data_IF_446594724388
#
_entry.id   IF_446594724388
#
_cell.length_a   1.000
_cell.length_b   1.000
_cell.length_c   1.000
_cell.angle_alpha   90.00
_cell.angle_beta   90.00
_cell.angle_gamma   90.00
#
_symmetry.space_group_name_H-M   'P 1'
#
loop_
_entity.id
_entity.type
_entity.pdbx_description
1 polymer ?
#
# COMPACT_ATOMS: atom_id res chain seq x y z
N UNK A 1 -13.54 -43.84 47.88
CA UNK A 1 -14.32 -44.08 46.84
C UNK A 1 -15.07 -42.32 46.94
N UNK A 2 -14.50 -41.36 46.55
CA UNK A 2 -14.89 -39.63 46.64
C UNK A 2 -15.59 -39.68 45.23
N UNK A 3 -16.70 -39.73 44.82
CA UNK A 3 -17.47 -39.63 43.75
C UNK A 3 -16.95 -37.72 43.06
N UNK A 4 -17.39 -37.65 41.70
CA UNK A 4 -17.14 -36.58 41.26
C UNK A 4 -18.18 -35.57 40.70
N UNK A 5 -17.62 -34.48 40.99
CA UNK A 5 -18.65 -33.26 41.30
C UNK A 5 -19.54 -33.49 39.95
N UNK A 6 -20.50 -33.26 39.30
CA UNK A 6 -21.68 -32.87 38.33
C UNK A 6 -21.41 -31.39 37.88
N UNK A 7 -21.04 -31.13 36.65
CA UNK A 7 -21.14 -29.75 36.02
C UNK A 7 -22.40 -29.43 36.25
N UNK A 8 -22.26 -28.18 37.00
CA UNK A 8 -23.75 -27.47 37.01
C UNK A 8 -24.09 -26.87 35.48
N UNK A 9 -25.54 -26.28 35.37
CA UNK A 9 -26.00 -26.04 34.23
C UNK A 9 -25.29 -24.94 33.49
N UNK A 10 -25.07 -25.09 32.26
CA UNK A 10 -24.32 -23.26 31.85
C UNK A 10 -25.21 -21.94 32.09
N UNK A 11 -24.33 -21.10 32.48
CA UNK A 11 -24.99 -19.93 32.79
C UNK A 11 -25.91 -19.21 31.42
N UNK A 12 -26.54 -18.39 31.49
CA UNK A 12 -27.34 -17.36 30.70
C UNK A 12 -26.09 -16.85 29.66
N UNK A 13 -26.38 -16.92 28.70
CA UNK A 13 -25.52 -16.06 27.35
C UNK A 13 -25.13 -14.80 27.99
N UNK A 14 -23.78 -14.24 27.99
CA UNK A 14 -24.00 -12.70 28.38
C UNK A 14 -24.25 -11.51 27.71
N UNK A 15 -24.65 -10.86 27.72
CA UNK A 15 -24.97 -9.76 26.75
C UNK A 15 -24.37 -9.69 25.26
N UNK A 16 -25.02 -9.15 24.48
CA UNK A 16 -24.58 -9.27 23.02
C UNK A 16 -23.27 -8.05 23.12
N UNK A 17 -21.75 -8.50 22.72
CA UNK A 17 -21.17 -7.28 22.92
C UNK A 17 -21.60 -6.23 21.52
N UNK A 18 -20.59 -5.11 21.46
CA UNK A 18 -20.79 -4.20 20.84
C UNK A 18 -21.24 -4.67 19.63
N UNK A 19 -21.82 -3.57 18.69
CA UNK A 19 -22.35 -4.53 17.40
C UNK A 19 -20.50 -4.21 16.30
N UNK A 20 -20.29 -5.19 15.82
CA UNK A 20 -19.70 -5.22 14.90
C UNK A 20 -19.60 -4.12 13.89
N UNK A 21 -18.38 -3.80 13.23
CA UNK A 21 -17.74 -2.96 12.17
C UNK A 21 -19.47 -3.20 11.04
N UNK A 22 -19.96 -2.36 10.97
CA UNK A 22 -21.23 -2.12 9.64
C UNK A 22 -20.72 -2.88 8.35
N UNK A 23 -21.39 -3.85 7.66
CA UNK A 23 -21.25 -4.32 6.81
C UNK A 23 -20.98 -3.39 5.45
N UNK A 24 -20.55 -4.48 4.39
CA UNK A 24 -20.86 -3.69 2.94
C UNK A 24 -22.49 -3.79 2.39
N UNK A 25 -22.84 -4.74 2.71
CA UNK A 25 -24.28 -4.51 2.69
C UNK A 25 -24.90 -3.19 3.52
N UNK A 26 -24.56 -2.87 4.77
CA UNK A 26 -25.38 -1.69 4.98
C UNK A 26 -24.93 -0.07 4.70
N UNK A 27 -23.32 -0.45 4.31
CA UNK A 27 -22.42 0.69 3.55
C UNK A 27 -22.78 1.39 2.54
N UNK A 28 -23.26 0.26 1.31
CA UNK A 28 -23.63 0.29 -0.31
C UNK A 28 -23.01 -0.49 -0.99
N UNK A 29 -23.39 -1.18 -1.87
CA UNK A 29 -22.65 -1.88 -3.08
C UNK A 29 -21.92 -0.82 -4.18
N UNK A 30 -22.06 0.49 -4.21
CA UNK A 30 -21.56 0.95 -4.89
C UNK A 30 -20.39 2.03 -4.91
N UNK A 31 -19.70 1.34 -3.30
CA UNK A 31 -18.41 1.43 -2.86
C UNK A 31 -17.25 0.46 -3.97
N UNK A 32 -17.90 -1.01 -4.26
CA UNK A 32 -17.00 -1.92 -4.66
C UNK A 32 -17.16 -1.54 -6.26
N UNK A 33 -17.50 -0.58 -6.73
CA UNK A 33 -17.87 -0.50 -8.87
C UNK A 33 -16.66 0.42 -9.12
N UNK A 34 -15.38 -0.57 -9.68
CA UNK A 34 -14.73 0.25 -9.71
C UNK A 34 -14.73 0.47 -11.88
N UNK A 35 -15.60 1.87 -12.27
CA UNK A 35 -15.64 1.81 -13.83
C UNK A 35 -14.51 2.05 -14.32
N UNK A 36 -14.50 1.20 -15.96
CA UNK A 36 -13.44 1.33 -17.25
C UNK A 36 -12.60 2.48 -17.36
N UNK A 37 -13.28 3.86 -16.58
CA UNK A 37 -12.71 5.17 -16.90
C UNK A 37 -11.72 5.03 -16.30
N UNK A 38 -12.06 4.72 -14.95
CA UNK A 38 -11.20 4.48 -13.30
C UNK A 38 -10.48 3.36 -13.73
N UNK A 39 -10.25 2.74 -13.88
CA UNK A 39 -9.46 1.70 -14.28
C UNK A 39 -8.45 2.03 -15.03
N UNK A 40 -9.19 2.23 -16.58
CA UNK A 40 -7.78 3.40 -17.22
C UNK A 40 -6.94 4.51 -17.00
N UNK A 41 -7.76 4.73 -16.12
CA UNK A 41 -6.88 6.39 -15.53
C UNK A 41 -5.74 5.95 -14.70
N UNK A 42 -6.18 5.12 -13.70
CA UNK A 42 -5.11 4.46 -12.46
C UNK A 42 -4.20 3.88 -13.24
N UNK A 43 -4.56 3.17 -14.10
CA UNK A 43 -3.32 2.29 -14.47
C UNK A 43 -2.42 3.14 -15.76
N UNK A 44 -2.86 3.86 -16.62
CA UNK A 44 -2.57 5.24 -17.31
C UNK A 44 -0.86 6.16 -16.31
N UNK A 45 -1.82 6.36 -15.01
CA UNK A 45 -1.52 7.46 -14.47
C UNK A 45 0.63 7.51 -14.21
N UNK A 46 0.75 6.55 -13.48
CA UNK A 46 1.84 6.07 -13.98
C UNK A 46 2.67 6.15 -15.07
N UNK A 47 2.46 5.84 -16.04
CA UNK A 47 3.19 5.94 -17.76
C UNK A 47 2.86 7.32 -18.42
N UNK A 48 1.78 8.33 -18.07
CA UNK A 48 2.02 9.56 -17.65
C UNK A 48 3.18 10.12 -17.30
N UNK A 49 3.13 9.82 -15.72
CA UNK A 49 4.26 10.56 -14.67
C UNK A 49 5.64 9.87 -15.85
N UNK A 50 5.52 8.94 -16.05
CA UNK A 50 6.92 8.99 -16.97
C UNK A 50 7.38 9.52 -18.07
N UNK A 51 6.44 9.48 -18.56
CA UNK A 51 6.38 10.62 -20.34
C UNK A 51 6.38 12.23 -19.68
N UNK A 52 6.03 12.94 -18.03
CA UNK A 52 6.34 14.10 -18.05
C UNK A 52 7.98 14.18 -17.75
N UNK A 53 8.38 12.75 -16.89
CA UNK A 53 9.59 12.62 -16.79
C UNK A 53 10.51 13.16 -17.86
N UNK A 54 10.36 12.10 -19.01
CA UNK A 54 11.05 11.79 -20.14
C UNK A 54 10.90 13.49 -20.71
N UNK A 55 9.73 14.24 -20.53
CA UNK A 55 9.87 15.71 -21.39
C UNK A 55 10.63 16.14 -20.37
N UNK A 56 10.35 16.58 -18.86
CA UNK A 56 11.40 17.33 -18.09
C UNK A 56 12.89 16.98 -18.52
N UNK A 57 13.25 16.10 -18.64
CA UNK A 57 14.62 15.40 -18.68
C UNK A 57 14.90 16.17 -20.06
N UNK A 58 14.14 15.89 -21.12
CA UNK A 58 14.30 16.41 -22.26
C UNK A 58 14.50 17.77 -22.24
N UNK A 59 13.37 18.75 -21.86
CA UNK A 59 13.79 20.07 -21.92
C UNK A 59 14.73 20.87 -20.99
N UNK A 60 15.50 20.15 -20.20
CA UNK A 60 16.56 20.02 -19.58
C UNK A 60 15.97 20.34 -17.30
N UNK A 61 14.81 20.56 -17.37
CA UNK A 61 14.18 20.92 -16.46
C UNK A 61 14.48 19.79 -14.89
N UNK A 62 15.93 19.66 -14.86
CA UNK A 62 16.23 18.96 -13.83
C UNK A 62 15.98 18.69 -12.63
N UNK A 63 15.60 20.11 -12.45
CA UNK A 63 14.86 20.31 -10.70
C UNK A 63 13.46 20.03 -10.40
N UNK A 64 12.62 19.88 -11.62
CA UNK A 64 11.47 18.92 -11.59
C UNK A 64 11.50 17.92 -11.40
N UNK A 65 12.28 17.08 -11.53
CA UNK A 65 12.05 15.73 -11.53
C UNK A 65 11.75 14.55 -10.63
N UNK A 66 12.75 15.14 -9.23
CA UNK A 66 12.45 14.58 -8.32
C UNK A 66 11.44 14.72 -7.39
N UNK A 67 10.55 15.83 -7.85
CA UNK A 67 8.85 15.67 -8.01
C UNK A 67 7.94 14.95 -8.40
N UNK A 68 8.51 14.99 -9.87
CA UNK A 68 7.71 14.07 -10.84
C UNK A 68 7.76 12.76 -10.41
N UNK A 69 9.18 11.82 -9.80
CA UNK A 69 9.32 10.97 -9.59
C UNK A 69 8.35 10.38 -7.88
N UNK A 70 8.49 11.23 -6.97
CA UNK A 70 7.44 11.39 -5.96
C UNK A 70 5.97 11.59 -6.17
N UNK A 71 5.78 11.97 -6.97
CA UNK A 71 4.48 11.41 -7.57
C UNK A 71 3.62 10.53 -8.75
N UNK A 72 5.24 9.78 -9.55
CA UNK A 72 5.08 8.51 -10.01
C UNK A 72 5.29 7.46 -8.57
N UNK A 73 5.97 7.41 -7.63
CA UNK A 73 5.95 7.13 -6.54
C UNK A 73 4.32 6.76 -6.29
N UNK A 74 3.57 7.92 -5.94
CA UNK A 74 2.29 7.57 -5.27
C UNK A 74 1.85 7.02 -6.12
N UNK A 75 1.45 7.39 -7.36
CA UNK A 75 0.33 6.83 -8.64
C UNK A 75 1.08 5.28 -8.20
N UNK A 76 1.82 4.74 -8.52
CA UNK A 76 2.24 3.44 -8.80
C UNK A 76 1.87 2.96 -7.43
N UNK A 77 2.38 3.14 -6.02
CA UNK A 77 1.79 2.91 -4.63
C UNK A 77 -0.25 2.40 -4.62
N UNK A 78 -0.22 3.33 -5.24
CA UNK A 78 -2.11 3.22 -5.30
C UNK A 78 -2.39 2.53 -6.28
N UNK A 79 -2.02 2.48 -7.88
CA UNK A 79 -2.93 1.28 -8.70
C UNK A 79 -1.72 0.18 -8.47
N UNK A 80 -1.16 -0.25 -7.83
CA UNK A 80 -0.48 -1.86 -7.30
C UNK A 80 -1.26 -1.96 -6.19
N UNK A 81 -1.66 -1.33 -5.31
CA UNK A 81 -2.37 -1.63 -4.03
C UNK A 81 -4.36 -1.79 -4.36
N UNK A 82 -4.31 -1.36 -5.16
CA UNK A 82 -6.10 -1.46 -5.96
C UNK A 82 -6.05 -2.54 -7.03
N UNK A 83 -4.70 -3.40 -7.37
CA UNK A 83 -4.39 -4.49 -8.46
C UNK A 83 -4.29 -5.94 -7.02
N UNK A 84 -3.51 -5.43 -6.45
CA UNK A 84 -3.54 -6.78 -4.93
C UNK A 84 -4.72 -7.17 -4.42
N UNK A 85 -5.47 -5.93 -4.33
CA UNK A 85 -6.50 -6.32 -3.52
C UNK A 85 -7.73 -6.44 -4.61
N UNK A 86 -7.43 -6.68 -5.91
CA UNK A 86 -8.53 -6.80 -6.67
C UNK A 86 -9.47 -5.72 -7.24
N UNK A 87 -9.36 -4.94 -6.73
CA UNK A 87 -10.62 -3.65 -6.63
C UNK A 87 -10.49 -3.35 -7.79
N UNK A 88 -9.58 -3.19 -8.71
CA UNK A 88 -9.70 -2.71 -9.91
C UNK A 88 -10.61 -3.63 -10.90
N UNK A 89 -10.45 -4.80 -10.31
CA UNK A 89 -11.90 -5.92 -11.47
C UNK A 89 -10.67 -6.50 -12.42
N UNK A 90 -9.47 -6.76 -12.46
CA UNK A 90 -8.26 -7.45 -13.46
C UNK A 90 -8.69 -8.84 -13.50
N UNK A 91 -8.82 -9.41 -15.04
CA UNK A 91 -8.30 -10.85 -14.68
C UNK A 91 -7.33 -11.58 -13.90
N UNK A 92 -7.14 -12.45 -13.69
CA UNK A 92 -5.87 -13.24 -13.01
C UNK A 92 -4.65 -12.91 -13.29
N UNK A 93 -4.16 -13.24 -14.59
CA UNK A 93 -3.31 -12.95 -15.63
C UNK A 93 -3.06 -11.30 -15.86
N UNK A 94 -4.57 -10.47 -15.88
CA UNK A 94 -4.47 -8.89 -15.91
C UNK A 94 -3.71 -8.60 -14.37
N UNK A 95 -4.03 -8.70 -13.62
CA UNK A 95 -3.36 -8.82 -12.34
C UNK A 95 -1.87 -8.71 -12.30
N UNK A 96 -1.16 -9.91 -12.94
CA UNK A 96 0.16 -10.34 -13.03
C UNK A 96 1.27 -9.46 -13.80
N UNK A 97 0.56 -9.10 -14.93
CA UNK A 97 0.91 -8.61 -16.08
C UNK A 97 1.10 -7.17 -15.75
N UNK A 98 -0.30 -6.40 -14.73
CA UNK A 98 -0.29 -5.17 -14.21
C UNK A 98 0.51 -4.58 -12.99
N UNK A 99 0.73 -6.23 -12.31
CA UNK A 99 1.65 -5.76 -11.04
C UNK A 99 3.05 -5.76 -11.52
N UNK A 100 3.60 -6.63 -12.44
CA UNK A 100 5.26 -6.88 -13.16
C UNK A 100 5.14 -5.09 -13.64
N UNK A 101 4.15 -4.96 -14.99
CA UNK A 101 4.09 -3.47 -15.56
C UNK A 101 4.81 -2.28 -14.35
N UNK A 102 3.60 -2.03 -13.35
CA UNK A 102 3.58 -1.02 -12.17
C UNK A 102 5.19 -1.06 -11.52
N UNK A 103 5.38 -2.34 -11.14
CA UNK A 103 6.89 -2.77 -10.46
C UNK A 103 7.88 -2.00 -11.28
N UNK A 104 7.98 -2.55 -12.72
CA UNK A 104 9.05 -1.91 -13.23
C UNK A 104 8.91 -0.45 -13.79
N UNK A 105 8.04 0.23 -13.57
CA UNK A 105 7.83 1.78 -13.65
C UNK A 105 8.66 2.46 -12.29
N UNK A 106 8.70 1.83 -11.20
CA UNK A 106 9.36 2.16 -9.91
C UNK A 106 10.77 1.64 -10.02
N UNK A 107 10.86 0.08 -10.67
CA UNK A 107 11.94 -0.50 -10.81
C UNK A 107 12.12 -1.27 -9.17
N UNK A 108 10.95 -2.06 -8.90
CA UNK A 108 10.35 -2.58 -7.88
C UNK A 108 9.80 -3.85 -8.07
N UNK A 109 9.45 -4.71 -7.30
CA UNK A 109 8.62 -6.04 -7.40
C UNK A 109 7.49 -5.65 -6.72
N UNK A 110 5.88 -5.62 -7.72
CA UNK A 110 4.87 -6.07 -7.60
C UNK A 110 4.37 -7.47 -6.78
N UNK A 111 5.12 -8.33 -7.41
CA UNK A 111 5.05 -9.50 -6.82
C UNK A 111 5.44 -10.04 -5.55
N UNK A 112 6.53 -9.21 -5.22
CA UNK A 112 6.96 -9.28 -3.50
C UNK A 112 5.81 -8.43 -3.05
N UNK A 113 5.66 -7.29 -3.36
CA UNK A 113 4.17 -6.73 -2.85
C UNK A 113 3.36 -7.09 -2.38
N UNK A 114 2.33 -7.76 -3.53
CA UNK A 114 1.09 -8.03 -3.51
C UNK A 114 1.65 -9.62 -2.16
N UNK A 115 2.63 -10.19 -2.14
CA UNK A 115 3.04 -11.62 -1.09
C UNK A 115 2.89 -11.21 0.58
N UNK A 116 3.42 -10.50 0.21
CA UNK A 116 3.84 -9.29 1.81
C UNK A 116 2.87 -8.57 2.26
N UNK A 117 2.17 -7.63 1.19
CA UNK A 117 1.06 -6.82 1.79
C UNK A 117 -0.05 -7.55 2.29
N UNK A 118 -0.18 -8.83 1.42
CA UNK A 118 -1.77 -9.52 1.48
C UNK A 118 -1.26 -10.21 2.93
N UNK A 119 -0.08 -10.68 3.35
CA UNK A 119 0.20 -11.11 4.72
C UNK A 119 0.00 -10.26 5.97
N UNK A 120 0.46 -8.63 5.46
CA UNK A 120 0.66 -7.47 6.41
C UNK A 120 -1.22 -7.51 7.01
N UNK A 121 -2.06 -7.21 5.97
CA UNK A 121 -3.30 -7.15 6.45
C UNK A 121 -4.22 -8.47 7.34
N UNK A 122 -3.37 -9.46 6.85
CA UNK A 122 -3.84 -11.26 7.64
C UNK A 122 -3.10 -10.91 8.90
N UNK A 123 -2.13 -10.48 9.25
CA UNK A 123 -1.12 -10.41 10.80
C UNK A 123 -0.89 -9.36 11.24
N UNK A 124 -0.79 -8.30 10.49
CA UNK A 124 -0.72 -7.19 11.47
C UNK A 124 -1.23 -7.31 12.59
N UNK A 125 -0.91 -6.61 14.44
CA UNK A 125 1.10 -6.47 14.47
C UNK A 125 1.78 -7.75 14.29
N UNK A 126 0.92 -8.79 14.49
CA UNK A 126 2.09 -10.24 14.97
C UNK A 126 3.51 -10.08 14.22
N UNK A 127 4.51 -10.47 14.93
CA UNK A 127 5.86 -10.50 14.60
C UNK A 127 6.11 -11.16 13.30
N UNK A 128 5.27 -11.85 12.63
CA UNK A 128 5.51 -12.90 11.52
C UNK A 128 5.09 -11.89 10.59
N UNK A 129 4.42 -10.52 10.66
CA UNK A 129 3.90 -9.77 9.57
C UNK A 129 5.51 -9.22 8.69
N UNK A 130 5.58 -9.85 7.56
CA UNK A 130 6.94 -9.09 7.14
C UNK A 130 6.88 -7.50 6.84
N UNK A 131 5.91 -6.71 6.59
CA UNK A 131 6.03 -5.31 6.73
C UNK A 131 5.90 -4.71 7.75
N UNK A 132 5.15 -5.08 8.93
CA UNK A 132 4.72 -4.04 9.82
C UNK A 132 5.90 -3.55 10.92
N UNK A 133 7.12 -4.33 10.86
CA UNK A 133 8.29 -4.14 11.85
C UNK A 133 8.56 -2.37 11.77
N UNK A 134 8.64 -1.75 10.43
CA UNK A 134 8.56 -0.27 10.71
C UNK A 134 8.03 0.67 11.63
N UNK A 135 6.95 0.19 11.98
CA UNK A 135 6.17 0.34 12.84
C UNK A 135 6.30 0.91 14.32
N UNK A 136 7.31 -0.38 14.95
CA UNK A 136 8.04 -0.50 15.90
C UNK A 136 9.29 0.76 16.34
N UNK A 137 9.55 1.37 15.35
CA UNK A 137 11.12 1.73 15.05
C UNK A 137 10.48 3.18 15.53
N UNK A 138 11.81 4.09 15.87
CA UNK A 138 11.91 5.33 16.05
C UNK A 138 11.21 5.92 14.69
N UNK A 139 10.79 7.26 14.63
CA UNK A 139 11.41 8.30 13.11
C UNK A 139 12.21 7.47 12.48
N UNK A 140 13.19 8.07 12.96
CA UNK A 140 14.81 8.55 12.35
C UNK A 140 14.86 6.62 11.82
N UNK A 141 14.93 6.02 12.73
CA UNK A 141 14.56 4.22 12.33
C UNK A 141 14.22 4.14 11.39
N UNK A 142 12.71 4.35 11.29
CA UNK A 142 11.92 4.42 9.92
C UNK A 142 12.73 4.43 8.51
N UNK A 143 12.93 6.17 9.45
CA UNK A 143 13.68 6.78 8.10
C UNK A 143 15.29 5.61 7.66
N UNK A 144 15.77 5.77 8.48
CA UNK A 144 16.90 4.65 8.31
C UNK A 144 16.95 3.23 7.40
N UNK A 145 15.42 2.44 7.73
CA UNK A 145 15.20 1.25 7.44
C UNK A 145 15.17 1.39 6.00
N UNK A 146 14.54 2.51 5.29
CA UNK A 146 14.51 2.86 3.59
C UNK A 146 14.97 1.97 3.23
N UNK A 147 16.80 1.85 2.85
CA UNK A 147 17.59 1.18 2.05
C UNK A 147 17.01 -0.34 1.98
N UNK A 148 16.64 -1.07 3.15
CA UNK A 148 16.82 -2.57 3.54
C UNK A 148 15.38 -2.99 3.40
N UNK A 149 14.27 -1.80 3.22
CA UNK A 149 12.50 -2.65 3.48
C UNK A 149 12.41 -3.00 2.19
N UNK A 150 12.78 -2.94 1.31
CA UNK A 150 12.11 -3.52 -0.13
C UNK A 150 13.17 -4.59 -0.10
N UNK A 151 14.65 -4.64 -0.22
CA UNK A 151 15.39 -6.08 -0.57
C UNK A 151 14.85 -7.11 0.77
N UNK A 152 14.53 -6.83 1.91
CA UNK A 152 13.91 -7.74 2.64
C UNK A 152 12.65 -7.87 2.45
N UNK A 153 11.52 -7.61 2.10
CA UNK A 153 10.53 -8.09 1.57
C UNK A 153 10.45 -8.84 0.28
N UNK A 154 11.25 -8.35 -0.67
CA UNK A 154 11.73 -9.23 -1.49
C UNK A 154 12.31 -10.75 -1.64
N UNK A 155 13.08 -10.90 -0.42
CA UNK A 155 13.57 -12.23 -0.30
C UNK A 155 12.71 -13.08 0.67
N UNK A 156 12.25 -12.39 1.83
CA UNK A 156 10.60 -12.80 2.48
C UNK A 156 10.12 -13.24 1.13
N UNK A 157 9.61 -12.83 0.30
CA UNK A 157 8.62 -13.44 -1.14
C UNK A 157 9.77 -14.36 -1.64
N UNK A 158 10.90 -14.52 -1.83
CA UNK A 158 10.97 -15.13 -2.52
C UNK A 158 11.59 -16.82 -1.79
N UNK A 159 11.74 -16.72 -0.67
CA UNK A 159 12.01 -17.66 0.60
C UNK A 159 10.68 -18.63 0.08
N UNK A 160 9.71 -17.89 0.22
CA UNK A 160 8.08 -18.38 0.74
C UNK A 160 7.23 -18.57 -0.47
N UNK A 161 7.70 -18.01 -1.65
CA UNK A 161 6.64 -17.97 -2.90
C UNK A 161 6.69 -18.91 -3.77
N UNK A 162 5.91 -18.80 -5.01
CA UNK A 162 5.72 -19.83 -5.96
C UNK A 162 5.91 -19.38 -7.17
N UNK A 163 6.14 -17.91 -6.79
CA UNK A 163 6.02 -16.80 -8.59
C UNK A 163 7.59 -17.04 -8.75
N UNK A 164 9.08 -17.76 -7.95
CA UNK A 164 9.98 -16.93 -7.99
C UNK A 164 10.27 -16.56 -9.37
N UNK A 165 9.82 -16.55 -10.62
CA UNK A 165 10.20 -16.31 -12.20
C UNK A 165 10.07 -14.91 -12.34
N UNK A 166 8.86 -14.67 -11.77
CA UNK A 166 8.12 -13.35 -11.72
C UNK A 166 9.48 -12.57 -10.87
N UNK A 167 9.36 -13.03 -9.55
CA UNK A 167 10.72 -11.89 -8.63
C UNK A 167 11.85 -12.06 -9.19
N UNK A 168 12.53 -12.88 -10.03
CA UNK A 168 13.77 -12.40 -10.74
C UNK A 168 13.73 -11.97 -12.17
N UNK A 169 12.55 -12.09 -12.48
CA UNK A 169 12.27 -11.26 -13.79
C UNK A 169 12.37 -9.34 -13.14
N UNK A 170 11.65 -9.33 -12.20
CA UNK A 170 11.77 -7.62 -11.57
C UNK A 170 12.70 -7.42 -10.75
N UNK A 171 13.40 -8.39 -10.24
CA UNK A 171 14.64 -7.70 -9.82
C UNK A 171 16.06 -7.63 -10.75
N UNK A 172 15.89 -8.31 -12.31
CA UNK A 172 16.38 -7.82 -12.83
C UNK A 172 16.27 -6.07 -13.23
N UNK A 173 15.05 -5.70 -13.27
CA UNK A 173 14.93 -4.36 -13.77
C UNK A 173 15.97 -3.27 -13.41
N UNK A 174 15.99 -2.94 -11.97
CA UNK A 174 16.71 -2.01 -11.07
C UNK A 174 18.28 -2.61 -11.73
N UNK A 175 19.28 -3.27 -11.50
CA UNK A 175 20.26 -3.59 -12.12
C UNK A 175 20.48 -3.47 -13.77
N UNK A 176 19.69 -3.81 -15.22
CA UNK A 176 19.78 -3.23 -16.14
C UNK A 176 19.71 -1.83 -16.29
N UNK A 177 18.44 -1.36 -15.37
CA UNK A 177 18.16 0.02 -15.59
C UNK A 177 19.28 0.94 -15.37
N UNK A 178 20.29 0.69 -14.05
CA UNK A 178 21.48 1.38 -13.40
C UNK A 178 22.88 1.09 -14.17
N UNK A 179 22.71 -0.12 -15.38
CA UNK A 179 23.86 -0.39 -15.90
C UNK A 179 24.01 0.34 -17.72
N UNK A 180 22.23 -0.01 -18.18
CA UNK A 180 21.76 1.03 -18.92
C UNK A 180 21.83 2.29 -18.86
N UNK A 181 21.79 2.93 -17.75
CA UNK A 181 22.00 4.27 -17.50
C UNK A 181 23.17 4.78 -18.04
N UNK A 182 24.22 3.63 -17.27
CA UNK A 182 25.36 4.01 -17.33
C UNK A 182 26.22 4.19 -18.63
N UNK A 183 25.88 2.93 -19.37
CA UNK A 183 26.41 2.89 -20.67
C UNK A 183 25.87 4.40 -21.90
N UNK A 184 24.45 4.44 -21.17
CA UNK A 184 23.96 5.32 -22.18
C UNK A 184 24.12 6.98 -21.57
N UNK A 185 24.54 6.93 -20.60
CA UNK A 185 25.17 8.52 -19.78
C UNK A 185 25.72 9.21 -20.64
N UNK A 186 26.81 9.15 -22.29
CA UNK A 186 27.03 10.01 -23.18
C UNK A 186 26.33 10.62 -23.63
N UNK A 187 25.07 10.00 -23.84
CA UNK A 187 23.82 10.30 -25.05
C UNK A 187 22.84 10.88 -24.13
N UNK A 188 22.41 10.56 -22.77
CA UNK A 188 21.80 10.73 -22.21
C UNK A 188 21.47 10.23 -20.65
N UNK A 189 21.70 11.43 -19.40
CA UNK A 189 21.78 11.23 -18.20
C UNK A 189 20.20 10.43 -17.69
N UNK A 190 19.22 11.03 -18.88
CA UNK A 190 17.83 10.94 -18.12
C UNK A 190 17.99 9.10 -17.56
N UNK A 191 17.84 8.16 -17.77
CA UNK A 191 17.89 6.52 -17.26
C UNK A 191 18.88 6.44 -16.15
N UNK A 192 19.89 7.07 -16.34
CA UNK A 192 20.61 6.77 -14.88
C UNK A 192 20.21 7.73 -14.02
N UNK A 193 19.88 8.76 -13.96
CA UNK A 193 18.79 10.30 -13.17
C UNK A 193 17.66 9.05 -12.81
N UNK A 194 16.52 8.78 -13.89
CA UNK A 194 15.46 8.31 -13.27
C UNK A 194 15.52 6.76 -12.29
N UNK A 195 16.34 5.88 -12.60
CA UNK A 195 16.94 4.89 -11.99
C UNK A 195 17.28 4.76 -10.27
N UNK A 196 17.93 6.30 -10.11
CA UNK A 196 18.47 6.47 -9.36
C UNK A 196 17.19 7.25 -7.86
N UNK A 197 16.47 8.02 -8.81
CA UNK A 197 15.89 8.74 -8.07
C UNK A 197 14.60 7.82 -7.98
N UNK A 198 14.16 6.91 -8.73
CA UNK A 198 13.06 5.86 -8.36
C UNK A 198 14.01 4.83 -7.04
N UNK A 199 14.84 4.16 -7.01
CA UNK A 199 15.79 3.54 -6.28
C UNK A 199 15.46 4.53 -4.79
N UNK A 200 16.08 5.23 -5.02
CA UNK A 200 16.55 6.31 -3.71
C UNK A 200 15.16 6.87 -3.13
N UNK A 201 14.16 7.15 -3.67
CA UNK A 201 12.76 7.51 -3.70
C UNK A 201 12.27 6.65 -2.88
N UNK A 202 12.38 5.37 -3.11
CA UNK A 202 11.49 4.09 -2.55
C UNK A 202 11.63 3.86 -1.45
N UNK A 203 13.14 4.50 -0.84
CA UNK A 203 13.27 4.54 0.37
C UNK A 203 12.52 5.15 1.78
N UNK A 204 11.78 5.66 1.43
CA UNK A 204 10.34 6.60 2.09
C UNK A 204 9.32 5.76 2.30
N UNK A 205 9.33 4.09 1.62
CA UNK A 205 8.35 3.35 1.82
C UNK A 205 8.25 3.01 3.32
N UNK A 206 8.71 2.54 3.78
CA UNK A 206 8.35 2.19 5.69
C UNK A 206 8.27 3.13 6.38
N UNK A 207 8.97 4.95 6.20
CA UNK A 207 7.55 5.95 6.48
C UNK A 207 6.89 5.65 6.13
N UNK A 208 6.20 5.96 4.72
CA UNK A 208 4.86 6.45 4.67
C UNK A 208 4.15 5.62 4.59
N UNK A 209 4.28 4.10 4.63
CA UNK A 209 3.09 3.36 4.35
C UNK A 209 2.96 2.30 5.48
N UNK A 210 3.70 2.27 6.07
CA UNK A 210 3.95 1.62 7.58
C UNK A 210 4.00 2.17 8.79
N UNK A 211 5.18 3.02 9.03
CA UNK A 211 5.66 3.90 10.35
C UNK A 211 4.28 4.79 10.36
N UNK A 212 4.24 5.80 9.65
CA UNK A 212 3.39 6.81 9.73
C UNK A 212 1.44 6.61 10.37
N UNK A 213 1.10 5.26 9.35
CA UNK A 213 -0.49 5.07 9.29
C UNK A 213 -0.16 3.72 10.41
N UNK A 214 1.10 3.49 11.14
CA UNK A 214 0.99 2.22 12.06
C UNK A 214 1.49 2.93 13.29
N UNK A 215 2.37 3.81 13.60
CA UNK A 215 3.06 3.72 14.91
C UNK A 215 1.82 4.08 15.91
N UNK A 216 2.48 3.63 16.82
CA UNK A 216 1.94 3.19 18.17
C UNK A 216 0.58 2.94 17.59
N UNK A 217 0.32 1.93 17.34
CA UNK A 217 -0.99 0.97 17.44
C UNK A 217 -1.16 0.51 18.41
N UNK A 218 -2.63 0.18 18.42
CA UNK A 218 -3.37 -0.18 19.59
C UNK A 218 -3.69 -1.81 19.73
N UNK A 219 -4.26 -2.59 20.06
CA UNK A 219 -4.73 -4.25 19.90
C UNK A 219 -5.96 -4.64 19.53
N UNK A 220 -7.07 -3.41 18.33
CA UNK A 220 -7.94 -3.63 17.76
C UNK A 220 -7.91 -3.06 16.52
N UNK A 221 -9.01 -3.76 15.74
CA UNK A 221 -8.71 -3.45 14.01
C UNK A 221 -8.88 -1.98 13.92
N UNK A 222 -9.50 -1.34 15.05
CA UNK A 222 -9.78 0.46 15.15
C UNK A 222 -8.42 0.95 15.41
N UNK A 223 -7.69 0.43 16.35
CA UNK A 223 -6.61 1.30 16.75
C UNK A 223 -5.37 1.20 16.21
N UNK A 224 -5.45 -0.15 14.85
CA UNK A 224 -4.19 -1.00 14.72
C UNK A 224 -3.46 0.30 13.86
N UNK A 225 -4.45 1.07 13.27
CA UNK A 225 -4.10 2.29 11.72
C UNK A 225 -4.75 3.49 12.35
N UNK A 226 -4.31 4.20 11.42
CA UNK A 226 -4.74 5.76 11.19
C UNK A 226 -5.58 6.16 10.33
N UNK A 227 -6.04 7.14 10.02
CA UNK A 227 -6.61 8.14 9.14
C UNK A 227 -6.56 9.24 8.96
N UNK A 228 -5.87 9.81 8.49
CA UNK A 228 -6.04 11.04 7.47
C UNK A 228 -6.87 11.81 6.66
N UNK A 229 -7.42 12.46 7.04
CA UNK A 229 -8.63 13.54 6.52
C UNK A 229 -8.23 14.93 5.92
N UNK A 230 -8.81 15.13 5.06
CA UNK A 230 -8.80 16.59 4.38
C UNK A 230 -8.73 16.60 3.00
N UNK A 231 -8.85 17.57 2.11
CA UNK A 231 -9.05 17.76 1.18
C UNK A 231 -7.83 17.88 -0.12
N UNK A 232 -6.12 18.35 0.52
CA UNK A 232 -5.19 18.88 -0.23
C UNK A 232 -4.19 17.13 -0.24
N UNK A 233 -3.88 16.82 1.71
CA UNK A 233 -2.64 15.68 1.48
C UNK A 233 -3.56 14.46 0.81
N UNK A 234 -5.30 13.84 1.66
CA UNK A 234 -5.14 12.97 0.75
C UNK A 234 -5.45 12.78 -0.35
N UNK A 235 -5.42 13.67 -1.27
CA UNK A 235 -6.16 13.90 -2.81
C UNK A 235 -4.79 14.03 -3.28
N UNK A 236 -2.95 14.37 -2.98
CA UNK A 236 -1.96 14.04 -3.55
C UNK A 236 -1.76 12.89 -3.36
N UNK A 237 -1.78 11.83 -1.94
CA UNK A 237 -1.61 10.64 -1.91
C UNK A 237 -2.94 9.89 -2.40
N UNK A 238 -3.65 10.11 -3.49
CA UNK A 238 -4.93 9.80 -4.26
C UNK A 238 -5.52 8.37 -2.75
N UNK A 239 -5.82 9.11 -1.95
CA UNK A 239 -6.78 8.89 -0.71
C UNK A 239 -6.18 7.50 0.04
N UNK A 240 -5.27 7.09 -0.39
CA UNK A 240 -4.66 6.07 0.61
C UNK A 240 -4.12 6.73 2.14
N UNK A 241 -4.59 7.72 2.54
CA UNK A 241 -4.32 8.01 3.52
C UNK A 241 -5.56 7.69 4.51
N UNK A 242 -6.88 7.75 3.59
CA UNK A 242 -7.98 6.99 4.80
C UNK A 242 -7.38 5.25 4.67
N UNK A 243 -6.14 4.78 5.47
CA UNK A 243 -5.72 3.76 5.80
C UNK A 243 -6.34 2.95 6.48
N UNK A 244 -6.92 3.44 7.99
CA UNK A 244 -8.03 2.74 8.39
C UNK A 244 -9.11 2.28 8.16
N UNK A 245 -9.81 3.42 7.03
CA UNK A 245 -10.78 2.75 6.03
C UNK A 245 -10.31 1.57 5.25
N UNK A 246 -9.43 1.41 5.01
CA UNK A 246 -8.68 0.38 4.13
C UNK A 246 -8.42 -1.04 4.61
N UNK A 247 -7.63 -0.53 6.03
CA UNK A 247 -7.33 -1.96 6.90
C UNK A 247 -9.23 -2.83 6.94
N UNK A 248 -9.89 -1.80 7.30
CA UNK A 248 -11.74 -2.42 7.75
C UNK A 248 -11.78 -3.17 6.45
N UNK A 249 -11.95 -2.33 5.40
CA UNK A 249 -12.49 -2.52 3.84
C UNK A 249 -11.64 -2.55 2.84
N UNK A 250 -10.93 -3.90 3.00
CA UNK A 250 -10.00 -3.96 1.76
C UNK A 250 -10.10 -4.25 0.34
N UNK A 251 -12.02 -4.37 0.04
CA UNK A 251 -12.35 -4.48 -0.98
C UNK A 251 -12.89 -3.42 -2.01
N UNK A 252 -12.62 -2.25 -0.84
CA UNK A 252 -13.37 -1.12 -1.64
C UNK A 252 -12.06 -0.41 -1.62
N UNK A 253 -11.93 0.07 -3.39
CA UNK A 253 -11.41 0.99 -4.28
C UNK A 253 -10.72 2.02 -3.73
N UNK A 254 -9.35 2.84 -3.49
CA UNK A 254 -8.34 4.07 -3.70
C UNK A 254 -9.77 4.84 -3.41
N UNK A 255 -10.09 5.35 -4.62
CA UNK A 255 -11.23 6.59 -5.19
C UNK A 255 -12.40 6.19 -4.38
N UNK A 256 -12.92 5.05 -3.53
CA UNK A 256 -14.23 5.31 -2.78
C UNK A 256 -13.65 5.64 -1.67
N UNK A 257 -12.65 5.42 -0.98
CA UNK A 257 -12.52 5.46 0.62
C UNK A 257 -12.75 7.29 1.03
N UNK A 258 -12.84 7.65 0.17
CA UNK A 258 -13.29 9.05 1.09
C UNK A 258 -15.12 9.04 1.50
N UNK A 259 -15.34 8.53 0.26
CA UNK A 259 -16.62 7.99 0.28
C UNK A 259 -17.19 6.80 1.36
N UNK A 260 -16.21 5.72 1.33
CA UNK A 260 -16.36 4.85 2.81
C UNK A 260 -16.44 5.23 3.87
N UNK A 261 -15.45 6.61 4.38
CA UNK A 261 -14.94 7.55 5.49
C UNK A 261 -16.10 7.82 6.27
N UNK A 262 -17.01 8.71 5.01
CA UNK A 262 -18.41 9.53 5.10
C UNK A 262 -19.43 8.37 5.88
N UNK A 263 -19.73 7.35 5.17
CA UNK A 263 -20.50 6.24 5.77
C UNK A 263 -20.18 5.75 7.01
N UNK A 264 -18.98 5.71 7.51
CA UNK A 264 -17.82 4.97 8.50
C UNK A 264 -17.92 6.40 9.41
N UNK A 265 -18.29 7.55 9.22
CA UNK A 265 -18.27 8.42 10.60
C UNK A 265 -19.07 8.10 11.56
N UNK A 266 -20.52 8.00 11.94
CA UNK A 266 -21.14 8.30 13.04
C UNK A 266 -20.63 6.58 13.63
N UNK A 267 -19.86 5.26 12.86
CA UNK A 267 -19.15 4.31 13.70
C UNK A 267 -18.26 4.37 14.27
N UNK A 268 -17.47 5.10 13.82
CA UNK A 268 -15.94 5.78 14.23
C UNK A 268 -15.78 6.60 14.95
N UNK A 269 -16.60 7.72 15.11
CA UNK A 269 -17.27 8.50 16.24
C UNK A 269 -17.52 7.73 17.57
N UNK A 270 -18.26 7.01 17.49
CA UNK A 270 -19.33 6.10 18.51
C UNK A 270 -18.34 4.68 18.86
N UNK A 271 -17.44 4.72 18.44
CA UNK A 271 -16.11 3.55 18.98
C UNK A 271 -14.47 4.34 19.32
N UNK A 272 -14.79 5.64 19.42
CA UNK A 272 -14.21 6.77 19.81
C UNK A 272 -12.69 6.64 18.89
N UNK A 273 -13.01 6.15 18.26
CA UNK A 273 -11.28 7.21 16.79
C UNK A 273 -11.73 7.92 16.48
N UNK A 274 -10.32 8.93 16.31
CA UNK A 274 -10.50 10.28 16.21
C UNK A 274 -9.45 10.35 14.73
N UNK A 275 -10.05 10.74 13.81
CA UNK A 275 -9.47 11.68 12.66
C UNK A 275 -8.51 12.06 12.66
N UNK A 276 -7.18 12.22 12.12
CA UNK A 276 -6.47 13.34 12.01
C UNK A 276 -6.70 14.06 10.96
N UNK A 277 -6.79 15.28 11.40
CA UNK A 277 -7.34 16.35 10.48
C UNK A 277 -6.08 17.21 9.55
N UNK A 278 -6.13 17.57 8.14
CA UNK A 278 -5.14 18.09 7.57
C UNK A 278 -5.73 18.95 6.48
N UNK A 279 -4.79 19.36 5.57
CA UNK A 279 -5.43 20.51 4.70
C UNK A 279 -5.90 19.90 3.41
#
# INVERSE_FOLDING_TARGET
MTSPDSPGPPGPPGPPGPPGPPTLADLGADLLVTTRRRRWIALARPIAGLLCFAAAAWAGWWWLTPVIVFGIFVAVVTVTHDVVHGTLGLSGPGTDRALFAMGLVLLESGHAYRATHTRHHRLFPHPDDPEGHPAELSLLGAVGYGPVFLPRLWWWSYRRGRDRGWLLAEAAAPVLALAGGALLWPYTPAVLVYALLAIAGSWVYPLLTVYLPHHDYGDTPLTQTRTLRGRIIPAVFLELTYHLEHHLYPQVPSHHLPALARRLDGYLAANGVRPIRVV
#
